data_IF_170375460620
#
_entry.id   IF_170375460620
#
_cell.length_a   1.000
_cell.length_b   1.000
_cell.length_c   1.000
_cell.angle_alpha   90.00
_cell.angle_beta   90.00
_cell.angle_gamma   90.00
#
_symmetry.space_group_name_H-M   'P 1'
#
loop_
_entity.id
_entity.type
_entity.pdbx_description
1 polymer ?
#
# COMPACT_ATOMS: atom_id res chain seq x y z
N UNK A 1 -5.42 10.62 10.21
CA UNK A 1 -4.82 9.58 10.40
C UNK A 1 -3.24 9.82 10.89
N UNK A 2 -2.41 8.57 12.03
CA UNK A 2 -1.65 9.00 12.81
C UNK A 2 -0.33 9.35 11.43
N UNK A 3 0.41 10.42 11.05
CA UNK A 3 1.52 10.47 10.29
C UNK A 3 2.82 10.10 10.77
N UNK A 4 3.28 8.64 9.93
CA UNK A 4 4.70 8.05 10.53
C UNK A 4 5.55 8.71 9.29
N UNK A 5 6.23 9.79 9.22
CA UNK A 5 7.38 10.20 7.96
C UNK A 5 8.25 9.58 7.93
N UNK A 6 8.80 9.05 6.69
CA UNK A 6 9.68 8.38 6.41
C UNK A 6 9.29 6.61 6.58
N UNK A 7 7.94 6.22 6.60
CA UNK A 7 7.38 5.28 7.12
C UNK A 7 7.02 4.26 5.74
N UNK A 8 7.51 2.95 5.74
CA UNK A 8 7.26 2.49 4.30
C UNK A 8 6.90 0.54 4.86
N UNK A 9 5.79 0.52 4.75
CA UNK A 9 5.72 -0.84 4.89
C UNK A 9 5.29 -2.05 3.81
N UNK A 10 6.45 -3.47 4.03
CA UNK A 10 6.22 -4.66 3.67
C UNK A 10 5.30 -5.57 4.10
N UNK A 11 4.45 -5.88 3.36
CA UNK A 11 3.39 -7.06 3.46
C UNK A 11 2.10 -6.40 4.33
N UNK A 12 1.60 -5.01 4.12
CA UNK A 12 0.80 -4.47 5.00
C UNK A 12 -0.76 -5.11 4.72
N UNK A 13 -1.61 -3.95 4.91
CA UNK A 13 -2.75 -4.62 4.89
C UNK A 13 -3.15 -4.34 3.06
N UNK A 14 -4.02 -5.14 2.82
CA UNK A 14 -4.50 -5.32 1.60
C UNK A 14 -3.40 -5.76 0.72
N UNK A 15 -2.53 -6.92 0.59
CA UNK A 15 -1.56 -7.42 -0.02
C UNK A 15 -1.75 -8.41 -0.59
N UNK A 16 -1.39 -9.13 -2.00
CA UNK A 16 -1.42 -9.71 -2.70
C UNK A 16 -0.90 -11.28 -3.05
N UNK A 17 -0.93 -11.45 -1.17
CA UNK A 17 -0.02 -12.57 -0.93
C UNK A 17 -0.68 -14.00 -1.53
N UNK A 18 -2.27 -14.07 -1.54
CA UNK A 18 -3.20 -15.10 -1.86
C UNK A 18 -2.89 -15.07 -3.67
N UNK A 19 -3.01 -14.57 -4.36
CA UNK A 19 -3.39 -14.35 -5.80
C UNK A 19 -2.18 -14.06 -6.64
N UNK A 20 -1.08 -14.94 -6.19
CA UNK A 20 -0.02 -14.89 -7.49
C UNK A 20 1.40 -14.96 -6.91
N UNK A 21 2.26 -14.72 -7.05
CA UNK A 21 3.66 -14.66 -6.53
C UNK A 21 3.83 -13.36 -5.45
N UNK A 22 4.02 -14.13 -4.37
CA UNK A 22 4.56 -13.30 -3.35
C UNK A 22 6.06 -12.33 -3.13
N UNK A 23 7.22 -13.08 -3.78
CA UNK A 23 8.22 -12.57 -4.12
C UNK A 23 7.96 -11.68 -5.31
N UNK A 24 6.99 -11.62 -6.45
CA UNK A 24 7.66 -10.69 -7.64
C UNK A 24 6.41 -9.27 -6.69
N UNK A 25 5.75 -9.13 -6.16
CA UNK A 25 4.79 -7.95 -5.28
C UNK A 25 6.06 -7.75 -4.35
N UNK A 26 6.83 -8.64 -3.45
CA UNK A 26 8.11 -8.10 -2.47
C UNK A 26 8.91 -7.49 -3.47
N UNK A 27 9.38 -8.23 -4.72
CA UNK A 27 10.63 -6.90 -5.27
C UNK A 27 9.76 -6.00 -5.84
N UNK A 28 8.82 -5.97 -6.42
CA UNK A 28 8.67 -4.43 -6.72
C UNK A 28 8.33 -3.43 -5.37
N UNK A 29 7.86 -3.68 -4.90
CA UNK A 29 7.99 -2.71 -3.28
C UNK A 29 9.43 -2.88 -2.69
N UNK A 30 10.40 -4.06 -3.28
CA UNK A 30 11.38 -3.10 -2.89
C UNK A 30 12.40 -2.15 -3.82
N UNK A 31 12.16 -2.05 -5.19
CA UNK A 31 12.09 -1.31 -6.22
C UNK A 31 11.50 -0.01 -6.10
N UNK A 32 10.77 0.43 -5.15
CA UNK A 32 9.57 1.41 -5.13
C UNK A 32 10.42 2.17 -3.48
N UNK A 33 11.08 1.18 -2.22
CA UNK A 33 11.77 1.31 -1.65
C UNK A 33 13.23 2.35 -2.02
N UNK A 34 13.67 1.62 -3.47
CA UNK A 34 15.27 1.67 -3.43
C UNK A 34 15.01 3.17 -4.47
N UNK A 35 13.80 3.52 -4.78
CA UNK A 35 14.00 4.80 -5.92
C UNK A 35 13.82 5.73 -4.74
N UNK A 36 12.57 5.79 -3.78
CA UNK A 36 12.57 6.83 -3.09
C UNK A 36 13.89 6.98 -2.32
N UNK A 37 14.43 6.10 -1.52
CA UNK A 37 15.50 6.60 -0.60
C UNK A 37 16.60 6.89 -1.51
N UNK A 38 16.74 6.84 -3.30
CA UNK A 38 17.71 7.55 -3.91
C UNK A 38 17.54 9.02 -4.00
N UNK A 39 16.36 8.98 -4.13
CA UNK A 39 15.71 10.56 -4.30
C UNK A 39 15.61 11.29 -3.26
N UNK A 40 15.59 10.97 -1.97
CA UNK A 40 15.74 11.57 -0.65
C UNK A 40 17.03 11.65 -0.36
N UNK A 41 18.05 10.79 -0.91
CA UNK A 41 19.39 11.18 -0.87
C UNK A 41 20.45 12.40 -2.34
N UNK A 42 19.65 12.20 -3.26
CA UNK A 42 19.94 13.26 -4.32
C UNK A 42 19.20 14.68 -4.06
N UNK A 43 18.11 14.61 -3.15
CA UNK A 43 17.58 16.09 -3.29
C UNK A 43 17.75 16.70 -2.45
N UNK A 44 17.70 16.18 -1.11
CA UNK A 44 18.44 16.25 0.09
C UNK A 44 16.40 16.53 0.55
N UNK A 45 15.62 15.57 0.60
CA UNK A 45 14.28 15.56 1.10
C UNK A 45 14.75 15.12 2.60
N UNK A 46 14.29 15.35 3.58
CA UNK A 46 14.35 15.50 5.15
C UNK A 46 13.10 13.96 5.52
N UNK A 47 12.04 14.34 5.01
CA UNK A 47 10.44 13.75 5.46
C UNK A 47 9.94 13.65 3.83
N UNK A 48 9.21 12.73 3.91
CA UNK A 48 7.60 12.70 3.45
C UNK A 48 6.79 11.37 4.07
N UNK A 49 5.38 12.19 3.38
CA UNK A 49 4.50 11.47 3.77
C UNK A 49 3.10 11.33 2.55
N UNK A 50 2.57 10.66 3.09
CA UNK A 50 1.27 10.38 1.69
C UNK A 50 0.50 11.66 1.72
N UNK A 51 0.05 12.85 1.20
CA UNK A 51 -0.93 13.65 1.71
C UNK A 51 -2.32 13.10 1.84
N UNK A 52 -3.26 14.06 2.99
CA UNK A 52 -4.06 13.69 3.11
C UNK A 52 -5.48 13.33 2.51
N UNK A 53 -5.40 14.06 1.21
CA UNK A 53 -6.33 13.44 0.34
C UNK A 53 -6.45 12.04 -0.11
N UNK A 54 -4.70 11.78 -0.46
CA UNK A 54 -4.74 10.35 -1.30
C UNK A 54 -4.72 9.73 -0.02
N UNK A 55 -4.95 9.80 0.84
CA UNK A 55 -5.27 8.78 2.06
C UNK A 55 -6.50 8.20 2.44
N UNK A 56 -7.32 9.41 2.59
CA UNK A 56 -9.08 9.91 2.15
C UNK A 56 -9.57 8.38 0.84
N UNK A 57 -8.62 8.68 -0.20
CA UNK A 57 -9.26 8.10 -1.55
C UNK A 57 -8.36 6.44 -1.39
N UNK A 58 -7.49 5.95 -0.35
CA UNK A 58 -7.19 4.73 0.27
C UNK A 58 -8.23 4.11 1.16
N UNK A 59 -8.67 5.38 1.22
CA UNK A 59 -9.71 4.30 2.26
C UNK A 59 -11.34 3.99 1.19
N UNK A 60 -11.32 4.92 0.16
CA UNK A 60 -12.52 4.42 -0.55
C UNK A 60 -12.37 3.33 -1.31
N UNK A 61 -11.22 3.22 -1.73
CA UNK A 61 -10.48 2.07 -1.97
C UNK A 61 -10.38 0.48 -1.41
N UNK A 62 -10.56 0.61 0.11
CA UNK A 62 -10.30 -0.16 1.21
C UNK A 62 -11.84 -0.44 0.73
N UNK A 63 -13.02 0.07 0.92
CA UNK A 63 -14.42 -0.02 0.87
C UNK A 63 -14.47 -0.57 -0.15
N UNK A 64 -14.18 -0.10 -1.38
CA UNK A 64 -13.98 -0.80 -2.74
C UNK A 64 -14.28 -2.99 -2.83
N UNK A 65 -12.73 -2.67 -2.35
CA UNK A 65 -12.20 -4.02 -1.52
C UNK A 65 -12.68 -4.99 -0.88
N UNK A 66 -13.18 -4.60 0.00
CA UNK A 66 -14.10 -5.05 1.29
C UNK A 66 -14.92 -5.68 0.59
N UNK A 67 -16.33 -4.62 -0.47
CA UNK A 67 -17.27 -4.90 -0.89
C UNK A 67 -16.79 -6.37 -2.14
N UNK A 68 -15.90 -5.66 -3.30
CA UNK A 68 -15.19 -7.08 -3.63
C UNK A 68 -14.88 -8.12 -3.07
N UNK A 69 -14.46 -8.55 -1.72
CA UNK A 69 -14.18 -9.56 -1.09
C UNK A 69 -15.88 -10.39 -0.54
N UNK A 70 -16.33 -9.94 -0.66
CA UNK A 70 -17.91 -10.28 -0.01
C UNK A 70 -18.35 -11.23 -1.24
N UNK A 71 -17.96 -10.59 -2.20
CA UNK A 71 -18.16 -12.03 -3.80
C UNK A 71 -17.08 -12.98 -4.21
N UNK A 72 -16.41 -13.45 -2.86
CA UNK A 72 -15.30 -14.18 -3.06
C UNK A 72 -15.30 -15.25 -2.09
N UNK A 73 -14.84 -16.73 -2.02
CA UNK A 73 -14.12 -17.47 -1.43
C UNK A 73 -13.71 -17.15 0.77
N UNK A 74 -12.90 -15.99 0.11
CA UNK A 74 -12.57 -15.37 1.53
C UNK A 74 -13.93 -15.19 2.05
N UNK A 75 -14.71 -14.35 1.79
CA UNK A 75 -16.16 -14.21 3.04
C UNK A 75 -16.31 -15.35 3.24
N UNK A 76 -16.27 -16.30 2.96
CA UNK A 76 -16.70 -17.90 3.27
C UNK A 76 -16.97 -18.17 4.71
N UNK A 77 -17.78 -18.98 5.24
CA UNK A 77 -17.62 -19.19 6.54
C UNK A 77 -15.99 -19.94 6.51
N UNK A 78 -15.05 -19.57 7.20
CA UNK A 78 -13.87 -20.48 7.23
C UNK A 78 -13.19 -19.61 8.13
N UNK A 79 -12.58 -20.64 9.63
CA UNK A 79 -11.61 -19.77 10.73
C UNK A 79 -10.35 -19.21 9.61
N UNK A 80 -10.25 -18.64 8.77
CA UNK A 80 -8.88 -18.40 8.58
C UNK A 80 -7.84 -16.96 9.72
N UNK A 81 -6.91 -17.17 9.21
CA UNK A 81 -6.25 -15.76 9.90
C UNK A 81 -6.35 -14.47 9.06
N UNK A 82 -7.34 -14.63 7.97
CA UNK A 82 -7.27 -13.28 6.98
C UNK A 82 -8.67 -12.53 7.65
N UNK A 83 -9.50 -13.92 8.18
CA UNK A 83 -10.76 -13.12 8.90
C UNK A 83 -10.66 -12.70 9.99
N UNK A 84 -11.06 -11.41 10.32
CA UNK A 84 -11.55 -11.21 11.88
C UNK A 84 -12.74 -11.82 12.32
N UNK A 85 -12.77 -12.57 13.35
CA UNK A 85 -14.07 -13.49 13.26
C UNK A 85 -14.78 -12.58 14.08
N UNK A 86 -15.02 -11.36 14.70
CA UNK A 86 -15.77 -10.51 15.36
C UNK A 86 -16.59 -10.19 14.12
N UNK A 87 -15.69 -9.00 13.38
CA UNK A 87 -15.91 -8.29 12.52
C UNK A 87 -16.63 -8.45 10.89
N UNK A 88 -15.91 -9.84 10.98
CA UNK A 88 -15.72 -10.91 9.82
C UNK A 88 -15.02 -10.02 8.32
N UNK A 89 -14.80 -8.66 8.82
CA UNK A 89 -13.74 -8.27 7.77
C UNK A 89 -12.40 -8.83 7.48
N UNK A 90 -11.85 -8.58 6.38
CA UNK A 90 -10.72 -9.61 5.56
C UNK A 90 -10.19 -8.55 5.16
N UNK A 91 -8.73 -7.76 6.21
CA UNK A 91 -8.14 -6.74 5.80
C UNK A 91 -6.69 -7.40 5.12
N UNK A 92 -6.38 -8.28 4.81
CA UNK A 92 -4.89 -8.91 4.22
C UNK A 92 -5.01 -9.34 3.03
N UNK A 93 -6.18 -9.41 1.92
CA UNK A 93 -6.28 -10.09 0.61
C UNK A 93 -6.49 -9.10 -0.08
N UNK A 94 -5.79 -8.45 -1.32
CA UNK A 94 -5.80 -7.47 -2.03
C UNK A 94 -6.91 -8.06 -2.93
N UNK A 95 -7.48 -7.29 -3.73
CA UNK A 95 -9.07 -6.97 -4.66
C UNK A 95 -8.07 -7.51 -5.92
N UNK A 96 -8.01 -9.17 -6.22
CA UNK A 96 -7.74 -9.35 -7.76
C UNK A 96 -6.33 -10.10 -7.52
N UNK A 97 -5.82 -10.21 -9.14
CA UNK A 97 -4.05 -10.95 -9.10
C UNK A 97 -2.81 -10.06 -8.40
N UNK A 98 -1.58 -10.70 -8.62
CA UNK A 98 -0.66 -10.07 -7.66
C UNK A 98 0.10 -9.04 -8.75
N UNK A 99 -0.16 -9.45 -10.47
CA UNK A 99 -0.23 -8.76 -11.77
C UNK A 99 -0.88 -6.70 -11.31
N UNK A 100 -2.02 -7.12 -11.14
CA UNK A 100 -2.72 -5.47 -11.32
C UNK A 100 -2.16 -5.21 -9.98
N UNK A 101 -1.93 -5.47 -9.48
CA UNK A 101 -1.03 -4.83 -7.40
C UNK A 101 0.30 -4.42 -8.03
N UNK A 102 1.18 -4.82 -8.88
CA UNK A 102 2.28 -4.51 -9.37
C UNK A 102 2.13 -3.54 -10.64
N UNK A 103 1.04 -3.75 -11.00
CA UNK A 103 1.14 -2.56 -12.32
C UNK A 103 0.44 -1.09 -11.31
N UNK A 104 0.23 -1.29 -10.77
CA UNK A 104 -0.53 0.24 -10.00
C UNK A 104 0.99 0.76 -8.80
N UNK A 105 1.37 -0.63 -8.00
CA UNK A 105 3.24 0.02 -7.76
C UNK A 105 4.22 0.45 -8.73
N UNK A 106 4.03 -0.36 -9.57
CA UNK A 106 5.31 0.14 -10.81
C UNK A 106 5.50 2.06 -10.99
N UNK A 107 4.54 2.30 -11.41
CA UNK A 107 5.03 4.28 -11.27
C UNK A 107 4.78 4.81 -9.90
N UNK A 108 5.87 5.90 -10.19
CA UNK A 108 6.27 6.46 -8.78
C UNK A 108 5.39 7.43 -9.05
N UNK A 109 4.80 7.95 -7.88
CA UNK A 109 3.89 9.38 -7.74
C UNK A 109 3.95 10.23 -6.67
N UNK A 110 5.22 10.75 -6.96
CA UNK A 110 5.94 11.53 -6.19
C UNK A 110 4.81 12.77 -5.86
N UNK A 111 3.76 13.11 -6.63
CA UNK A 111 2.95 14.01 -6.49
C UNK A 111 1.70 13.84 -5.70
N UNK A 112 1.84 12.38 -5.23
CA UNK A 112 0.67 12.06 -4.14
C UNK A 112 1.56 12.26 -2.90
N UNK A 113 2.68 12.76 -2.52
CA UNK A 113 3.16 12.76 -1.03
C UNK A 113 3.56 14.64 -0.80
N UNK A 114 3.41 14.87 0.78
CA UNK A 114 3.65 15.74 1.31
C UNK A 114 5.45 15.38 1.22
N UNK A 115 6.24 16.41 0.64
CA UNK A 115 7.47 16.34 1.35
C UNK A 115 8.28 17.11 1.57
N UNK A 116 9.06 17.13 2.37
CA UNK A 116 9.69 18.47 3.33
C UNK A 116 11.65 17.69 2.66
N UNK A 117 11.89 19.39 2.54
CA UNK A 117 13.19 18.82 2.34
C UNK A 117 14.16 19.92 3.25
N UNK A 118 15.41 19.40 3.45
CA UNK A 118 16.69 19.70 4.91
C UNK A 118 16.88 21.48 4.46
N UNK A 119 16.39 22.14 3.23
CA UNK A 119 16.55 23.38 2.96
C UNK A 119 15.89 23.90 1.74
N UNK A 120 15.01 25.14 2.22
CA UNK A 120 14.36 25.70 1.27
C UNK A 120 15.26 26.18 0.41
N UNK A 121 15.21 25.83 -1.00
CA UNK A 121 15.82 26.03 -1.67
C UNK A 121 15.24 27.70 -2.24
N UNK A 122 15.96 28.81 -2.04
CA UNK A 122 15.85 30.03 -1.98
C UNK A 122 15.31 30.90 -3.29
#
# INVERSE_FOLDING_TARGET
>A
MLQFPNFMIFSGPTWPVENGSVIGSLHRVSDYALQLIKKMQNENIHSWTPRQDITRRLNRFHEHAQEWINHTVWKDNCNSWYRNNETGQVNAVWPGSSMPYQQVIEQRRYEDLEIEYFFKLL
#
